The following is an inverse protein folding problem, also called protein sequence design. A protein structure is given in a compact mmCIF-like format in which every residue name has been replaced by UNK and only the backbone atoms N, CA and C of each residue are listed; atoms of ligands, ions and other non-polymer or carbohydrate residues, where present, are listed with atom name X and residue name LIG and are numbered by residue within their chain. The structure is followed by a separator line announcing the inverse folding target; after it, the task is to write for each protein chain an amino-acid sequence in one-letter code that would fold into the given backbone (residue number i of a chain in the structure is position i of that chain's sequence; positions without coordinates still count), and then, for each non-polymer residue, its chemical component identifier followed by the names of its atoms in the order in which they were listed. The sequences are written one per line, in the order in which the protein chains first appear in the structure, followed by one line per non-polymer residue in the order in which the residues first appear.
data_IF_917791852895
#
_entry.id   IF_917791852895
#
_cell.length_a   1.000
_cell.length_b   1.000
_cell.length_c   1.000
_cell.angle_alpha   90.00
_cell.angle_beta   90.00
_cell.angle_gamma   90.00
#
_symmetry.space_group_name_H-M   'P 1'
#
loop_
_entity.id
_entity.type
_entity.pdbx_description
1 polymer ?
#
# COMPACT_ATOMS: atom_id res chain seq x y z
N UNK A 1 11.78 -3.73 -12.28
CA UNK A 1 12.50 -2.49 -11.95
C UNK A 1 13.64 -3.43 -10.75
N UNK A 2 14.49 -2.63 -11.04
CA UNK A 2 16.15 -2.42 -10.32
C UNK A 2 16.14 -1.37 -9.62
N UNK A 3 16.66 -1.48 -8.27
CA UNK A 3 16.85 -0.17 -7.58
C UNK A 3 18.20 -0.47 -7.02
N UNK A 4 18.96 0.48 -7.69
CA UNK A 4 20.67 0.37 -7.23
C UNK A 4 20.88 1.00 -6.91
N UNK A 5 21.93 1.42 -5.71
CA UNK A 5 21.72 2.96 -4.67
C UNK A 5 21.97 3.79 -5.83
N UNK A 6 21.57 4.73 -6.05
CA UNK A 6 22.23 5.87 -6.33
C UNK A 6 22.56 6.94 -5.47
N UNK A 7 23.92 7.33 -5.37
CA UNK A 7 24.32 8.40 -4.12
C UNK A 7 24.32 9.52 -4.43
N UNK A 8 23.45 9.78 -5.42
CA UNK A 8 22.79 11.21 -6.01
C UNK A 8 21.46 11.33 -5.84
N UNK A 9 21.05 12.22 -4.79
CA UNK A 9 20.11 12.70 -4.26
C UNK A 9 19.61 13.63 -5.34
N UNK A 10 19.35 13.09 -6.45
CA UNK A 10 18.37 14.20 -7.42
C UNK A 10 17.21 13.35 -7.45
N UNK A 11 15.85 14.43 -6.48
CA UNK A 11 14.27 14.04 -6.14
C UNK A 11 13.98 14.23 -7.38
N UNK A 12 13.49 12.92 -8.47
CA UNK A 12 12.83 13.02 -9.78
C UNK A 12 11.41 13.28 -8.95
N UNK A 13 11.04 13.97 -9.84
CA UNK A 13 9.78 14.96 -9.82
C UNK A 13 8.07 13.97 -9.66
N UNK A 14 8.57 13.50 -8.42
CA UNK A 14 7.08 12.10 -8.27
C UNK A 14 6.20 12.66 -8.02
N UNK A 15 4.92 12.42 -9.21
CA UNK A 15 4.03 13.19 -9.56
C UNK A 15 3.03 13.51 -8.63
N UNK A 16 2.89 14.60 -8.26
CA UNK A 16 2.38 15.07 -6.51
C UNK A 16 0.76 14.39 -6.19
N UNK A 17 0.35 13.43 -7.44
CA UNK A 17 -0.95 12.59 -7.63
C UNK A 17 -0.87 11.95 -6.78
N UNK A 18 -0.27 10.87 -6.34
CA UNK A 18 0.23 9.37 -5.65
C UNK A 18 0.21 9.70 -4.41
N UNK A 19 0.59 10.99 -3.78
CA UNK A 19 0.65 11.28 -1.78
C UNK A 19 -0.78 11.51 -1.37
N UNK A 20 -1.88 11.90 -1.89
CA UNK A 20 -3.25 12.53 -1.35
C UNK A 20 -3.90 10.99 -1.07
N UNK A 21 -3.65 9.83 -1.53
CA UNK A 21 -4.85 8.77 -1.99
C UNK A 21 -3.99 8.30 -0.03
N UNK A 22 -2.59 7.90 0.23
CA UNK A 22 -1.61 7.57 1.17
C UNK A 22 -2.88 8.35 2.60
N UNK A 23 -2.43 9.49 2.43
CA UNK A 23 -3.03 10.61 3.55
C UNK A 23 -4.25 10.67 3.55
N UNK A 24 -5.10 10.65 2.87
CA UNK A 24 -6.68 10.33 3.44
C UNK A 24 -6.67 8.85 4.30
N UNK A 25 -6.16 8.08 4.08
CA UNK A 25 -6.32 6.44 4.55
C UNK A 25 -5.99 6.41 5.59
N UNK A 26 -4.92 7.33 5.99
CA UNK A 26 -4.32 6.90 7.24
C UNK A 26 -4.73 8.22 8.44
N UNK A 27 -5.64 9.36 7.85
CA UNK A 27 -6.28 10.27 8.32
C UNK A 27 -7.64 9.41 8.90
N UNK A 28 -8.38 8.03 8.17
CA UNK A 28 -9.26 7.69 8.92
C UNK A 28 -9.20 6.84 9.17
N UNK A 29 -7.80 6.46 9.63
CA UNK A 29 -7.26 5.60 10.80
C UNK A 29 -7.40 6.16 12.31
N UNK A 30 -6.79 7.23 12.34
CA UNK A 30 -7.16 8.30 13.48
C UNK A 30 -8.62 8.54 13.79
N UNK A 31 -9.44 8.30 13.35
CA UNK A 31 -10.78 8.93 12.80
C UNK A 31 -12.04 7.57 13.76
N UNK A 32 -11.18 6.66 13.43
CA UNK A 32 -11.31 5.43 13.69
C UNK A 32 -11.12 4.43 14.85
N UNK A 33 -10.92 5.05 16.15
CA UNK A 33 -10.38 4.22 17.32
C UNK A 33 -11.01 2.57 17.34
N UNK A 34 -9.91 2.19 17.78
CA UNK A 34 -10.21 0.39 17.76
C UNK A 34 -11.26 0.54 19.36
N UNK A 35 -12.19 -0.45 18.55
CA UNK A 35 -13.13 -0.60 19.75
C UNK A 35 -12.70 -1.64 20.80
N UNK A 36 -13.59 -1.69 21.68
CA UNK A 36 -13.33 -2.38 23.36
C UNK A 36 -13.97 -3.92 22.69
N UNK A 37 -12.66 -4.63 22.78
CA UNK A 37 -13.78 -6.25 22.55
C UNK A 37 -12.90 -7.06 23.04
N UNK A 38 -13.85 -8.50 23.49
CA UNK A 38 -13.25 -10.10 24.20
C UNK A 38 -12.22 -10.59 23.55
N UNK A 39 -12.23 -10.51 22.00
CA UNK A 39 -11.33 -11.08 21.13
C UNK A 39 -9.61 -10.35 21.68
N UNK A 40 -8.70 -10.81 21.47
CA UNK A 40 -7.62 -11.06 21.36
C UNK A 40 -7.01 -10.61 19.95
N UNK A 41 -7.65 -11.18 18.93
CA UNK A 41 -7.57 -11.22 17.18
C UNK A 41 -8.63 -10.01 16.67
N UNK A 42 -7.76 -8.99 15.64
CA UNK A 42 -8.44 -8.73 14.64
C UNK A 42 -9.34 -7.58 15.12
N UNK A 43 -9.28 -6.50 15.57
CA UNK A 43 -9.96 -5.33 15.90
C UNK A 43 -11.13 -5.43 14.52
N UNK A 44 -12.60 -5.20 15.42
CA UNK A 44 -13.59 -4.92 14.85
C UNK A 44 -14.11 -3.30 13.40
N UNK A 45 -13.16 -2.43 14.48
CA UNK A 45 -12.82 -1.34 13.98
C UNK A 45 -12.18 -1.19 12.30
N UNK A 46 -11.22 -2.50 12.01
CA UNK A 46 -11.22 -2.38 10.79
C UNK A 46 -12.10 -2.55 9.64
N UNK A 47 -12.94 -2.71 9.81
CA UNK A 47 -14.25 -2.87 9.07
C UNK A 47 -15.35 -2.17 8.77
N UNK A 48 -15.09 -1.20 9.87
CA UNK A 48 -15.61 0.43 9.41
C UNK A 48 -14.55 1.11 8.57
N UNK A 49 -13.12 0.97 8.83
CA UNK A 49 -12.25 1.82 8.57
C UNK A 49 -12.05 1.01 7.07
N UNK A 50 -12.25 -0.11 6.55
CA UNK A 50 -12.36 -0.43 5.30
C UNK A 50 -13.47 -0.32 4.55
N UNK A 51 -14.75 -0.29 4.88
CA UNK A 51 -15.99 0.12 4.67
C UNK A 51 -15.99 1.82 4.55
N UNK A 52 -15.52 2.60 4.79
CA UNK A 52 -14.97 3.91 4.42
C UNK A 52 -13.82 3.71 3.18
N UNK A 53 -13.24 3.20 3.24
CA UNK A 53 -12.41 2.96 1.93
C UNK A 53 -13.26 2.75 1.01
N UNK A 54 -14.42 1.62 0.93
CA UNK A 54 -14.87 0.82 -0.35
C UNK A 54 -16.13 1.78 -0.87
N UNK A 55 -16.15 3.04 0.16
CA UNK A 55 -16.96 3.82 -0.37
C UNK A 55 -16.87 4.79 -0.96
N UNK A 56 -15.24 5.32 -0.38
CA UNK A 56 -14.58 6.50 -0.73
C UNK A 56 -13.78 6.05 -2.44
N UNK A 57 -13.12 5.19 -2.32
CA UNK A 57 -12.51 4.90 -3.20
C UNK A 57 -12.90 5.42 -5.18
N UNK A 58 -14.18 5.30 -5.08
CA UNK A 58 -14.22 5.49 -6.51
C UNK A 58 -14.10 6.55 -6.65
N UNK A 59 -14.51 7.80 -5.61
CA UNK A 59 -14.47 9.58 -5.71
C UNK A 59 -12.80 9.49 -6.31
N UNK A 60 -11.77 9.31 -4.93
CA UNK A 60 -10.37 9.24 -5.06
C UNK A 60 -9.78 8.97 -6.40
N UNK A 61 -10.42 7.73 -6.27
CA UNK A 61 -9.53 7.28 -8.35
C UNK A 61 -10.02 7.95 -9.57
N UNK A 62 -11.37 8.38 -9.49
CA UNK A 62 -11.70 9.92 -10.34
C UNK A 62 -11.21 11.33 -10.27
N UNK A 63 -10.60 11.43 -9.05
CA UNK A 63 -9.74 12.77 -8.68
C UNK A 63 -8.18 12.44 -8.89
N UNK A 64 -8.15 11.06 -9.13
CA UNK A 64 -6.55 11.19 -9.36
C UNK A 64 -6.22 10.89 -10.75
N UNK A 65 -7.03 10.08 -11.54
CA UNK A 65 -7.15 9.68 -12.88
C UNK A 65 -7.41 10.86 -13.36
N UNK A 66 -6.96 11.13 -14.72
CA UNK A 66 -7.11 11.79 -15.95
C UNK A 66 -7.69 11.53 -16.60
N UNK A 67 -8.57 12.56 -17.35
CA UNK A 67 -10.43 12.22 -17.89
C UNK A 67 -10.04 10.73 -18.93
N UNK A 68 -9.42 10.92 -19.92
CA UNK A 68 -9.00 9.55 -20.86
C UNK A 68 -8.89 8.18 -20.01
N UNK A 69 -8.63 8.60 -18.65
CA UNK A 69 -7.88 7.37 -18.45
C UNK A 69 -9.13 6.88 -17.45
N UNK A 70 -10.63 7.91 -16.81
CA UNK A 70 -11.38 7.30 -16.03
C UNK A 70 -11.82 6.25 -16.68
N UNK A 71 -12.11 5.50 -17.50
CA UNK A 71 -12.97 3.88 -17.89
C UNK A 71 -12.13 2.89 -17.17
N UNK A 72 -10.74 3.12 -16.52
CA UNK A 72 -9.99 2.19 -15.96
C UNK A 72 -10.22 1.72 -14.55
N UNK A 73 -10.90 2.69 -14.01
CA UNK A 73 -11.25 3.17 -12.64
C UNK A 73 -12.03 1.55 -12.50
N UNK A 74 -12.65 0.46 -13.26
CA UNK A 74 -13.37 -0.66 -13.47
C UNK A 74 -12.28 -1.83 -12.87
N UNK A 75 -10.85 -1.62 -13.28
CA UNK A 75 -9.73 -2.90 -12.98
C UNK A 75 -8.80 -1.76 -12.11
N UNK A 76 -9.05 -1.14 -11.74
CA UNK A 76 -7.64 -0.45 -10.70
C UNK A 76 -8.21 -0.16 -9.33
N UNK A 77 -9.49 -0.16 -9.42
CA UNK A 77 -10.06 -0.16 -7.95
C UNK A 77 -10.02 -1.26 -7.07
N UNK A 78 -10.13 -2.58 -7.89
CA UNK A 78 -9.93 -3.65 -7.09
C UNK A 78 -8.59 -3.62 -6.27
N UNK A 79 -7.54 -3.53 -7.60
CA UNK A 79 -6.22 -3.57 -7.29
C UNK A 79 -5.96 -3.02 -5.74
N UNK A 80 -6.69 -1.44 -5.82
CA UNK A 80 -6.04 -0.54 -4.58
C UNK A 80 -7.51 -1.07 -3.37
N UNK A 81 -8.29 -1.39 -3.43
CA UNK A 81 -8.95 -1.47 -2.08
C UNK A 81 -8.40 -3.14 -1.66
N UNK A 82 -8.06 -4.43 -2.34
CA UNK A 82 -7.71 -5.47 -2.02
C UNK A 82 -6.10 -5.38 -1.55
N UNK A 83 -5.56 -4.16 -1.61
CA UNK A 83 -4.19 -3.96 -1.44
C UNK A 83 -4.14 -3.96 -0.03
N UNK A 84 -4.57 -3.38 0.84
CA UNK A 84 -4.87 -3.18 2.72
C UNK A 84 -4.88 -4.26 3.71
N UNK A 85 -4.96 -6.05 3.07
CA UNK A 85 -5.83 -6.49 3.58
C UNK A 85 -7.35 -7.16 3.45
N UNK A 86 -7.76 -7.82 4.50
CA UNK A 86 -9.51 -8.92 4.12
C UNK A 86 -9.93 -7.94 5.49
N UNK A 87 -11.47 -7.25 5.10
CA UNK A 87 -12.13 -6.66 6.22
C UNK A 87 -12.75 -8.15 6.49
N UNK A 88 -13.32 -9.42 6.31
CA UNK A 88 -13.90 -10.04 6.86
C UNK A 88 -12.42 -10.96 7.66
N UNK A 89 -11.39 -11.05 7.40
CA UNK A 89 -10.73 -11.96 7.96
C UNK A 89 -10.24 -11.26 8.99
N UNK A 90 -10.04 -9.73 8.57
CA UNK A 90 -9.12 -8.87 9.17
C UNK A 90 -7.34 -9.00 9.46
N UNK A 91 -7.16 -9.62 8.18
CA UNK A 91 -5.80 -10.25 7.88
C UNK A 91 -5.00 -9.18 7.09
N UNK A 92 -4.16 -9.66 7.03
CA UNK A 92 -2.80 -8.78 5.62
C UNK A 92 -1.98 -9.94 5.82
N UNK A 93 -1.30 -9.98 4.08
CA UNK A 93 -0.27 -10.26 4.27
C UNK A 93 0.45 -10.16 2.58
N UNK A 94 1.45 -10.95 2.62
CA UNK A 94 2.01 -11.01 1.12
C UNK A 94 1.33 -10.64 -0.15
N UNK A 95 0.09 -11.44 -0.39
CA UNK A 95 -0.94 -11.61 -1.32
C UNK A 95 -1.34 -10.22 -1.24
N UNK A 96 -1.69 -9.41 -0.56
CA UNK A 96 -2.12 -7.82 -0.47
C UNK A 96 -1.31 -7.17 -1.10
N UNK A 97 0.15 -7.57 -0.70
CA UNK A 97 0.89 -6.75 -0.58
C UNK A 97 1.06 -6.79 -2.29
N UNK A 98 1.10 -7.75 -2.78
CA UNK A 98 1.34 -8.27 -3.97
C UNK A 98 -0.51 -7.28 -4.97
N UNK A 99 -0.87 -7.16 -4.07
CA UNK A 99 -2.21 -5.95 -5.07
C UNK A 99 -1.54 -4.74 -4.71
N UNK A 100 -0.53 -4.31 -3.72
CA UNK A 100 -0.46 -3.04 -3.91
C UNK A 100 0.81 -2.73 -5.31
N UNK A 101 1.51 -3.59 -5.63
CA UNK A 101 2.64 -3.82 -6.53
C UNK A 101 1.94 -4.07 -8.41
N UNK A 102 0.73 -4.85 -7.88
CA UNK A 102 -0.28 -4.97 -9.44
C UNK A 102 -0.91 -3.49 -9.41
N UNK A 103 -1.21 -2.96 -8.46
CA UNK A 103 -1.98 -1.37 -9.00
C UNK A 103 -0.63 -0.57 -9.19
N UNK A 104 0.49 -0.30 -8.86
CA UNK A 104 1.72 0.54 -9.51
C UNK A 104 2.35 0.13 -10.70
N UNK A 105 1.67 -1.21 -11.35
CA UNK A 105 2.21 -1.88 -12.26
C UNK A 105 0.67 -1.00 -13.62
N UNK A 106 -0.25 -1.17 -13.06
CA UNK A 106 -1.21 -0.46 -14.01
C UNK A 106 -1.33 0.89 -14.09
N UNK A 107 -0.85 1.23 -13.38
CA UNK A 107 -0.38 2.85 -13.18
C UNK A 107 0.72 2.88 -14.32
N UNK A 108 1.84 2.10 -14.34
CA UNK A 108 2.82 2.35 -15.29
C UNK A 108 2.67 1.88 -16.57
N UNK A 109 1.57 0.85 -16.84
CA UNK A 109 0.95 0.75 -18.18
C UNK A 109 0.48 1.58 -18.68
N UNK A 110 -0.57 2.80 -18.02
CA UNK A 110 -1.18 3.61 -18.45
C UNK A 110 -0.75 4.80 -18.60
N UNK A 111 1.04 4.62 -18.45
CA UNK A 111 1.87 6.20 -18.29
C UNK A 111 1.69 6.99 -17.41
N UNK A 112 1.02 6.74 -16.33
CA UNK A 112 0.81 7.82 -15.13
C UNK A 112 2.60 7.52 -14.56
N UNK A 113 2.87 6.75 -14.53
CA UNK A 113 4.14 6.34 -13.70
C UNK A 113 5.30 6.38 -14.59
N UNK A 114 6.37 6.67 -14.75
CA UNK A 114 7.12 6.57 -15.86
C UNK A 114 8.33 6.43 -15.24
N UNK A 115 9.54 5.57 -16.12
CA UNK A 115 10.51 5.12 -15.69
C UNK A 115 11.66 5.83 -14.69
N UNK A 116 11.63 7.48 -15.46
CA UNK A 116 12.27 8.27 -14.10
C UNK A 116 11.52 8.32 -12.74
N UNK A 117 10.27 7.92 -12.63
CA UNK A 117 9.79 8.05 -11.61
C UNK A 117 10.08 6.72 -10.11
N UNK A 118 10.69 5.54 -10.99
CA UNK A 118 10.57 4.72 -10.30
C UNK A 118 11.18 4.63 -9.36
N UNK A 119 12.49 4.92 -8.96
CA UNK A 119 13.00 5.11 -7.63
C UNK A 119 12.20 6.29 -6.51
N UNK A 120 11.66 7.13 -7.00
CA UNK A 120 10.93 8.04 -6.23
C UNK A 120 9.62 7.42 -5.91
N UNK A 121 9.02 6.25 -6.48
CA UNK A 121 7.82 5.79 -6.19
C UNK A 121 8.31 4.50 -4.74
N UNK A 122 9.52 3.98 -4.78
CA UNK A 122 9.98 2.98 -4.16
C UNK A 122 10.62 3.61 -2.79
N UNK A 123 11.05 4.82 -2.93
CA UNK A 123 12.02 5.47 -1.86
C UNK A 123 10.66 6.18 -1.34
N UNK A 124 9.68 6.54 -1.73
CA UNK A 124 8.44 7.67 -1.25
C UNK A 124 7.37 6.89 -1.18
N UNK A 125 6.45 6.47 -2.10
CA UNK A 125 4.91 5.96 -2.07
C UNK A 125 5.05 4.60 -1.35
N UNK A 126 5.94 3.64 -1.33
CA UNK A 126 6.09 2.58 -1.17
C UNK A 126 6.61 2.80 0.59
N UNK A 127 7.42 3.16 1.29
CA UNK A 127 7.38 4.18 2.51
C UNK A 127 6.40 3.92 3.28
N UNK A 128 5.51 5.63 2.43
CA UNK A 128 4.15 5.65 3.03
C UNK A 128 2.95 4.93 3.11
N UNK A 129 3.03 3.96 2.03
CA UNK A 129 2.00 2.78 2.10
C UNK A 129 2.54 1.56 3.20
N UNK A 130 3.74 1.49 3.56
CA UNK A 130 4.53 0.61 4.63
C UNK A 130 4.10 1.31 6.26
N UNK A 131 4.49 2.74 6.12
CA UNK A 131 4.17 3.51 6.94
C UNK A 131 2.45 3.33 7.59
N UNK A 132 1.44 3.56 6.58
CA UNK A 132 0.22 3.06 6.70
C UNK A 132 -0.26 1.76 7.17
N UNK A 133 0.68 0.80 6.58
CA UNK A 133 0.26 -0.73 6.55
C UNK A 133 0.66 -1.09 8.63
N UNK A 134 2.11 -0.67 9.15
CA UNK A 134 2.49 -0.30 10.38
C UNK A 134 1.45 0.07 11.08
N UNK A 135 0.48 1.15 10.84
CA UNK A 135 0.08 1.67 11.24
C UNK A 135 -1.52 1.02 11.86
N UNK A 136 -2.14 0.30 10.35
CA UNK A 136 -3.25 -0.81 10.47
C UNK A 136 -2.87 -1.94 10.88
N UNK A 137 -2.10 -2.57 10.98
CA UNK A 137 -1.36 -4.13 11.65
C UNK A 137 -1.48 -3.41 13.09
N UNK A 138 -1.05 -2.47 13.95
CA UNK A 138 -0.53 -2.08 14.98
C UNK A 138 -2.19 -1.82 15.86
N UNK A 139 -2.90 -0.84 14.88
CA UNK A 139 -4.27 -0.37 15.77
C UNK A 139 -5.23 -1.51 15.46
N UNK A 140 -5.64 -2.08 14.37
CA UNK A 140 -6.48 -3.18 14.55
C UNK A 140 -6.12 -4.34 14.97
N UNK A 141 -4.82 -4.88 15.26
CA UNK A 141 -4.08 -6.08 15.73
C UNK A 141 -4.70 -7.09 14.41
N UNK A 142 -4.50 -6.69 12.70
CA UNK A 142 -4.46 -7.63 11.91
C UNK A 142 -3.83 -9.00 12.06
N UNK A 143 -4.43 -9.82 11.79
CA UNK A 143 -3.59 -11.23 11.72
C UNK A 143 -2.64 -11.56 10.11
N UNK A 144 -1.81 -11.87 10.38
CA UNK A 144 -0.86 -12.52 9.45
C UNK A 144 -1.37 -13.29 8.60
N UNK A 145 -1.98 -13.00 7.20
CA UNK A 145 -2.68 -13.28 6.18
C UNK A 145 -1.37 -14.76 5.61
N UNK A 146 -1.75 -16.57 5.37
CA UNK A 146 -1.28 -16.96 4.70
C UNK A 146 0.46 -17.32 5.57
N UNK A 147 0.61 -17.36 7.23
CA UNK A 147 1.71 -17.09 7.54
C UNK A 147 2.55 -18.66 7.19
N UNK A 148 3.74 -18.53 7.04
CA UNK A 148 4.60 -19.94 6.76
C UNK A 148 5.08 -20.24 8.03
N UNK A 149 4.55 -20.01 9.03
CA UNK A 149 5.06 -20.29 10.70
C UNK A 149 6.40 -19.87 10.64
N UNK A 150 7.15 -20.53 11.58
CA UNK A 150 8.65 -19.89 12.10
C UNK A 150 9.79 -19.64 10.50
N UNK A 151 9.27 -20.03 9.59
CA UNK A 151 10.24 -20.06 8.53
C UNK A 151 9.79 -19.00 7.19
N UNK A 152 8.54 -18.58 7.70
CA UNK A 152 8.39 -17.04 7.05
C UNK A 152 9.41 -15.95 7.24
N UNK A 153 10.06 -15.33 5.65
CA UNK A 153 10.79 -14.24 6.61
C UNK A 153 10.19 -13.45 7.07
N UNK A 154 9.00 -13.25 7.19
CA UNK A 154 8.33 -11.64 8.06
C UNK A 154 6.74 -11.92 7.79
N UNK A 155 6.09 -11.65 8.49
CA UNK A 155 4.05 -12.13 9.29
C UNK A 155 3.52 -11.48 8.20
N UNK A 156 3.92 -10.40 7.16
CA UNK A 156 3.68 -9.64 7.03
C UNK A 156 4.41 -9.24 5.06
N UNK A 157 5.07 -8.68 5.08
CA UNK A 157 5.53 -8.39 4.12
C UNK A 157 6.78 -9.20 3.28
N UNK A 158 7.13 -9.00 2.12
CA UNK A 158 8.42 -9.57 1.22
C UNK A 158 8.80 -8.30 0.58
N UNK A 159 8.27 -7.67 -0.20
CA UNK A 159 9.20 -6.45 -1.15
C UNK A 159 9.74 -5.25 -0.34
N UNK A 160 9.44 -5.02 1.08
CA UNK A 160 10.65 -4.51 1.71
C UNK A 160 12.11 -4.88 1.87
N UNK A 161 12.12 -6.47 1.90
CA UNK A 161 13.40 -6.95 1.76
C UNK A 161 13.84 -7.04 0.34
N UNK A 162 12.89 -7.39 -1.11
CA UNK A 162 13.23 -6.90 -1.76
C UNK A 162 14.39 -5.76 -2.14
N UNK A 163 13.53 -4.72 -2.12
CA UNK A 163 14.07 -3.60 -3.03
C UNK A 163 14.75 -3.02 -1.43
N UNK A 164 14.97 -3.09 -0.58
CA UNK A 164 15.62 -2.58 1.01
C UNK A 164 17.38 -3.62 0.89
N UNK A 165 17.32 -4.98 0.09
CA UNK A 165 18.32 -5.61 -0.17
C UNK A 165 19.23 -4.98 -1.73
N UNK A 166 18.18 -4.75 -2.40
CA UNK A 166 18.65 -4.09 -3.82
C UNK A 166 19.08 -2.93 -3.35
N UNK A 167 18.99 -2.01 -2.78
CA UNK A 167 19.52 -0.99 -1.46
C UNK A 167 20.86 -0.92 -1.54
N UNK A 168 21.09 -1.97 -1.00
CA UNK A 168 22.49 -2.11 -0.36
C UNK A 168 23.68 -2.96 -1.43
N UNK A 169 23.38 -3.23 -2.47
CA UNK A 169 24.02 -3.37 -3.76
C UNK A 169 25.31 -2.55 -3.29
N UNK A 170 26.69 -2.82 -3.41
CA UNK A 170 27.77 -2.22 -3.33
C UNK A 170 27.73 -1.56 -2.22
N UNK A 171 27.56 -1.81 -1.13
CA UNK A 171 27.65 -0.91 0.22
C UNK A 171 29.01 -1.41 0.79
N UNK A 172 29.65 -0.31 1.14
CA UNK A 172 31.31 -0.76 2.40
C UNK A 172 30.68 -0.68 3.36
#
# INVERSE_FOLDING_TARGET
MAIKSSTHATNPPLSPRLFPLSKSCGLWVDQIPPVQQSSRYGNTSYRTWHERLTENVESLMLRFLPDDLKPSTVEIISYFTERFGNSSRIDYGTGHETNFAAWLYCLARMGIIKEEDYHAVVARVFVKYLELMKKLQLIYWLEPAGSHGVWGLDDYHLLPFIFGSSQLIDHK
#
